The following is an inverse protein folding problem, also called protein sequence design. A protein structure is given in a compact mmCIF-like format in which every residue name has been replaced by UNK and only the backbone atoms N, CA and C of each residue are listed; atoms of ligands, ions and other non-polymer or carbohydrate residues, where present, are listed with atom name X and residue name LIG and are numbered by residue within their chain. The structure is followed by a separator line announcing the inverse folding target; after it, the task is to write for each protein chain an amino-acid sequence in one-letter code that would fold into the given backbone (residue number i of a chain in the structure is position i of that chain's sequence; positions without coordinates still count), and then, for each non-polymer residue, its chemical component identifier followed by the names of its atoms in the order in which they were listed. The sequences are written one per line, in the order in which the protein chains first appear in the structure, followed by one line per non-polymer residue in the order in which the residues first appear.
data_IF_367768669060
#
_entry.id   IF_367768669060
#
_cell.length_a   1.000
_cell.length_b   1.000
_cell.length_c   1.000
_cell.angle_alpha   90.00
_cell.angle_beta   90.00
_cell.angle_gamma   90.00
#
_symmetry.space_group_name_H-M   'P 1'
#
loop_
_entity.id
_entity.type
_entity.pdbx_description
1 polymer ?
#
# COMPACT_ATOMS: atom_id res chain seq x y z
N UNK A 1 -20.67 -12.03 30.03
CA UNK A 1 -20.12 -10.79 29.59
C UNK A 1 -18.68 -10.91 29.05
N UNK A 2 -18.54 -11.05 27.83
CA UNK A 2 -17.35 -10.83 27.16
C UNK A 2 -16.53 -9.22 27.68
N UNK A 3 -14.88 -9.48 28.09
CA UNK A 3 -14.63 -8.60 28.65
C UNK A 3 -14.25 -7.10 27.13
N UNK A 4 -14.68 -6.07 27.31
CA UNK A 4 -14.94 -5.07 26.10
C UNK A 4 -13.10 -4.74 26.46
N UNK A 5 -12.50 -5.19 25.77
CA UNK A 5 -11.51 -4.22 25.46
C UNK A 5 -11.43 -3.57 24.20
N UNK A 6 -10.69 -2.10 24.39
CA UNK A 6 -11.02 -1.60 23.72
C UNK A 6 -11.00 -1.65 22.02
N UNK A 7 -11.73 -1.57 20.94
CA UNK A 7 -10.93 -1.55 19.61
C UNK A 7 -10.00 -0.84 19.49
N UNK A 8 -9.50 -1.52 18.74
CA UNK A 8 -8.21 -1.34 17.69
C UNK A 8 -8.60 -0.20 17.34
N UNK A 9 -7.90 1.32 16.97
CA UNK A 9 -7.76 2.38 16.04
C UNK A 9 -7.27 1.55 14.67
N UNK A 10 -8.05 2.42 13.59
CA UNK A 10 -7.96 2.28 12.49
C UNK A 10 -8.04 3.17 11.67
N UNK A 11 -7.17 3.24 10.87
CA UNK A 11 -6.78 4.46 9.93
C UNK A 11 -7.27 4.26 8.41
N UNK A 12 -7.59 5.50 7.64
CA UNK A 12 -7.97 5.71 6.93
C UNK A 12 -6.98 6.39 5.42
N UNK A 13 -7.36 6.27 4.69
CA UNK A 13 -6.47 7.00 3.81
C UNK A 13 -5.94 8.44 3.95
N UNK A 14 -7.29 9.49 4.21
CA UNK A 14 -6.79 10.51 4.48
C UNK A 14 -6.16 11.06 6.03
N UNK A 15 -5.93 9.91 6.84
CA UNK A 15 -5.31 10.16 8.14
C UNK A 15 -4.10 10.22 8.00
N UNK A 16 -3.11 9.75 7.38
CA UNK A 16 -1.87 9.49 6.99
C UNK A 16 -1.03 10.10 5.64
N UNK A 17 0.27 9.73 5.89
CA UNK A 17 0.61 10.69 4.78
C UNK A 17 2.20 9.49 4.96
N UNK A 18 2.96 9.61 3.34
CA UNK A 18 3.90 8.85 3.27
C UNK A 18 5.59 10.06 3.42
N UNK A 19 6.33 9.54 4.22
CA UNK A 19 6.86 10.28 4.66
C UNK A 19 8.22 10.18 3.72
N UNK A 20 9.05 11.37 2.97
CA UNK A 20 9.90 11.68 1.70
C UNK A 20 11.12 10.60 2.70
N UNK A 21 11.78 9.96 2.05
CA UNK A 21 13.25 9.24 1.64
C UNK A 21 13.61 9.85 0.51
N UNK A 22 15.31 9.90 1.20
CA UNK A 22 16.21 9.27 -0.10
C UNK A 22 15.96 8.56 -1.03
N UNK A 23 16.10 8.89 -2.48
CA UNK A 23 15.91 8.10 -3.72
C UNK A 23 16.85 8.05 -4.39
N UNK A 24 16.65 6.82 -4.56
CA UNK A 24 18.33 6.55 -5.59
C UNK A 24 17.75 5.81 -7.25
N UNK A 25 16.38 6.62 -7.59
CA UNK A 25 15.79 6.01 -8.84
C UNK A 25 15.02 7.78 -9.20
N UNK A 26 14.82 7.75 -10.61
CA UNK A 26 14.27 9.00 -11.11
C UNK A 26 12.47 7.81 -11.33
N UNK A 27 11.53 9.35 -11.18
CA UNK A 27 10.30 8.63 -11.34
C UNK A 27 9.89 8.00 -12.90
N UNK A 28 10.73 7.98 -13.72
CA UNK A 28 10.45 7.59 -15.05
C UNK A 28 11.35 5.74 -15.23
N UNK A 29 12.18 5.64 -14.24
CA UNK A 29 12.80 4.02 -14.41
C UNK A 29 11.90 3.58 -13.30
N UNK A 30 10.98 3.62 -12.62
CA UNK A 30 10.14 2.42 -11.59
C UNK A 30 9.35 1.96 -12.37
N UNK A 31 9.57 0.50 -11.75
CA UNK A 31 8.70 -0.60 -12.57
C UNK A 31 7.60 -0.33 -11.35
N UNK A 32 6.41 -0.37 -11.92
CA UNK A 32 4.85 -0.67 -11.79
C UNK A 32 3.97 -1.48 -11.70
N UNK A 33 4.92 -2.74 -12.80
CA UNK A 33 4.38 -4.28 -12.42
C UNK A 33 4.01 -4.63 -11.38
N UNK A 34 2.98 -5.77 -11.14
CA UNK A 34 2.78 -6.45 -10.28
C UNK A 34 2.52 -7.82 -10.47
N UNK A 35 1.86 -8.34 -9.10
CA UNK A 35 1.22 -9.70 -9.57
C UNK A 35 0.28 -9.83 -8.61
N UNK A 36 -1.19 -10.20 -9.35
CA UNK A 36 -2.74 -9.99 -9.04
C UNK A 36 -3.25 -11.34 -8.38
N UNK A 37 -2.33 -12.57 -8.82
CA UNK A 37 -2.48 -14.00 -8.56
C UNK A 37 -1.42 -14.70 -8.48
N UNK A 38 -1.41 -15.91 -8.63
CA UNK A 38 0.09 -17.22 -8.88
C UNK A 38 0.19 -16.78 -10.51
N UNK A 39 -0.60 -16.86 -10.93
CA UNK A 39 -0.51 -16.93 -12.70
C UNK A 39 -1.20 -15.44 -13.40
N UNK A 40 -1.40 -14.31 -12.33
CA UNK A 40 -2.10 -13.08 -13.23
C UNK A 40 -0.78 -11.78 -13.10
N UNK A 41 -0.14 -11.34 -14.01
CA UNK A 41 0.82 -10.80 -13.34
C UNK A 41 0.20 -9.25 -14.54
N UNK A 42 0.21 -8.09 -14.63
CA UNK A 42 -0.29 -7.09 -14.45
C UNK A 42 0.71 -6.14 -14.71
N UNK A 43 1.42 -4.92 -15.88
CA UNK A 43 2.36 -4.27 -16.09
C UNK A 43 1.74 -2.88 -15.72
N UNK A 44 0.36 -2.77 -14.73
CA UNK A 44 0.15 -1.37 -14.21
C UNK A 44 -0.98 -2.03 -13.01
N UNK A 45 -0.74 -1.54 -11.96
CA UNK A 45 -1.38 -1.85 -10.75
C UNK A 45 -3.02 -1.74 -10.48
N UNK A 46 -3.52 -1.47 -11.87
CA UNK A 46 -5.09 -0.86 -11.68
C UNK A 46 -5.97 -1.64 -12.62
N UNK A 47 -7.62 -1.74 -12.25
CA UNK A 47 -8.23 -3.10 -12.64
C UNK A 47 -9.65 -2.03 -12.68
#
# INVERSE_FOLDING_TARGET
MLPKEPLREALTFDDVLLLPAASSVVPVEVDVSTRLTGNISLRLPLI
#
